data_IF_479601375760
#
_entry.id   IF_479601375760
#
_cell.length_a   1.000
_cell.length_b   1.000
_cell.length_c   1.000
_cell.angle_alpha   90.00
_cell.angle_beta   90.00
_cell.angle_gamma   90.00
#
_symmetry.space_group_name_H-M   'P 1'
#
loop_
_entity.id
_entity.type
_entity.pdbx_description
1 polymer ?
#
# COMPACT_ATOMS: atom_id res chain seq x y z
N UNK A 1 11.59 -59.73 23.77
CA UNK A 1 11.90 -58.81 24.48
C UNK A 1 11.85 -57.99 22.37
N UNK A 2 11.59 -58.39 21.60
CA UNK A 2 11.60 -58.13 19.98
C UNK A 2 10.36 -57.33 20.02
N UNK A 3 9.13 -57.54 21.14
CA UNK A 3 7.83 -56.71 21.02
C UNK A 3 7.68 -55.20 21.39
N UNK A 4 8.86 -55.02 22.28
CA UNK A 4 8.88 -53.62 22.89
C UNK A 4 10.30 -53.00 22.10
N UNK A 5 10.43 -52.94 21.35
CA UNK A 5 11.41 -52.55 20.47
C UNK A 5 10.52 -51.49 19.63
N UNK A 6 9.67 -52.98 18.61
CA UNK A 6 8.77 -52.60 17.81
C UNK A 6 7.87 -51.37 17.99
N UNK A 7 7.50 -51.28 18.97
CA UNK A 7 6.37 -49.87 20.13
C UNK A 7 7.44 -48.99 20.36
N UNK A 8 8.60 -48.72 20.17
CA UNK A 8 9.35 -47.97 20.46
C UNK A 8 9.21 -47.23 19.23
N UNK A 9 9.84 -48.10 18.45
CA UNK A 9 10.01 -47.81 16.66
C UNK A 9 9.05 -47.02 15.89
N UNK A 10 7.51 -47.71 16.48
CA UNK A 10 6.56 -47.18 16.38
C UNK A 10 5.70 -45.79 16.97
N UNK A 11 6.16 -45.59 17.61
CA UNK A 11 5.70 -45.05 18.64
C UNK A 11 6.89 -43.32 18.32
N UNK A 12 8.28 -43.46 17.79
CA UNK A 12 8.86 -42.57 17.07
C UNK A 12 8.26 -42.55 15.77
N UNK A 13 8.06 -42.80 14.90
CA UNK A 13 7.65 -42.67 13.28
C UNK A 13 5.97 -41.80 13.82
N UNK A 14 5.51 -42.21 14.59
CA UNK A 14 4.04 -41.40 14.65
C UNK A 14 4.34 -39.78 15.05
N UNK A 15 5.14 -39.86 15.97
CA UNK A 15 5.84 -38.41 16.64
C UNK A 15 6.51 -37.53 15.70
N UNK A 16 7.21 -38.33 14.98
CA UNK A 16 7.61 -37.32 14.04
C UNK A 16 6.75 -37.22 12.89
N UNK A 17 5.96 -38.00 12.39
CA UNK A 17 4.57 -37.37 11.53
C UNK A 17 3.91 -36.78 12.16
N UNK A 18 3.46 -36.94 13.13
CA UNK A 18 2.42 -35.84 13.84
C UNK A 18 3.17 -34.18 13.90
N UNK A 19 4.73 -34.63 14.24
CA UNK A 19 5.24 -33.02 14.30
C UNK A 19 5.53 -32.77 12.77
N UNK A 20 5.67 -33.22 11.89
CA UNK A 20 5.51 -32.86 10.26
C UNK A 20 4.37 -31.87 10.08
N UNK A 21 3.24 -33.24 10.50
CA UNK A 21 2.12 -32.39 10.55
C UNK A 21 1.19 -31.07 10.76
N UNK A 22 2.15 -31.14 11.92
CA UNK A 22 2.00 -29.52 12.81
C UNK A 22 2.70 -28.92 12.32
N UNK A 23 3.62 -28.67 11.58
CA UNK A 23 4.63 -27.87 11.12
C UNK A 23 4.09 -27.03 9.69
N UNK A 24 3.38 -28.46 8.86
CA UNK A 24 2.62 -27.70 7.64
C UNK A 24 1.43 -26.85 7.65
N UNK A 25 0.38 -26.55 8.90
CA UNK A 25 -0.47 -25.63 9.84
C UNK A 25 0.23 -24.36 9.79
N UNK A 26 1.68 -24.32 9.91
CA UNK A 26 1.98 -22.87 10.06
C UNK A 26 2.28 -22.20 8.90
N UNK A 27 2.16 -22.41 7.70
CA UNK A 27 2.35 -21.90 6.09
C UNK A 27 1.08 -20.83 5.53
N UNK A 28 0.38 -20.73 6.70
CA UNK A 28 -0.86 -20.27 5.98
C UNK A 28 -0.59 -18.58 6.43
N UNK A 29 0.02 -17.89 5.51
CA UNK A 29 -0.02 -16.59 4.93
C UNK A 29 -1.12 -15.74 4.95
N UNK A 30 -1.63 -14.99 5.86
CA UNK A 30 -2.88 -14.22 4.89
C UNK A 30 -2.42 -12.70 4.12
N UNK A 31 -3.27 -13.01 2.87
CA UNK A 31 -2.74 -11.76 2.31
C UNK A 31 -3.62 -10.76 2.13
N UNK A 32 -3.06 -9.51 2.70
CA UNK A 32 -4.02 -8.08 2.64
C UNK A 32 -3.63 -6.87 1.41
N UNK A 33 -4.03 -6.28 0.86
CA UNK A 33 -4.61 -5.58 -0.02
C UNK A 33 -3.33 -3.91 1.08
N UNK A 34 -2.52 -3.75 0.08
CA UNK A 34 -2.03 -3.14 0.43
C UNK A 34 -1.73 -1.35 -0.46
N UNK A 35 -2.46 -1.35 -1.25
CA UNK A 35 -2.85 -0.25 -2.55
C UNK A 35 -3.80 -1.04 -3.70
N UNK A 36 -4.27 -0.06 -4.14
CA UNK A 36 -5.43 -1.29 -4.77
C UNK A 36 -5.68 -0.12 -6.21
N UNK A 37 -5.95 0.20 -7.45
CA UNK A 37 -6.24 0.80 -8.63
C UNK A 37 -4.81 1.43 -8.92
N UNK A 38 -3.60 0.87 -8.86
CA UNK A 38 -2.58 1.35 -9.37
C UNK A 38 -2.31 1.30 -10.75
N UNK A 39 -1.17 1.68 -11.61
CA UNK A 39 -1.04 1.80 -12.81
C UNK A 39 0.10 0.63 -12.86
N UNK A 40 -0.27 -0.21 -14.16
CA UNK A 40 0.90 -1.59 -14.05
C UNK A 40 2.33 -0.76 -13.98
N UNK A 41 2.60 0.58 -14.01
CA UNK A 41 4.18 0.88 -13.91
C UNK A 41 4.30 1.24 -12.62
N UNK A 42 3.14 1.47 -11.87
CA UNK A 42 3.60 1.88 -10.02
C UNK A 42 3.20 0.47 -9.80
N UNK A 43 2.59 -0.50 -9.92
CA UNK A 43 2.79 -1.66 -9.20
C UNK A 43 4.06 -2.58 -8.97
N UNK A 44 4.37 -2.19 -10.54
CA UNK A 44 5.86 -2.80 -10.89
C UNK A 44 7.27 -2.58 -9.99
N UNK A 45 6.87 -1.38 -9.97
CA UNK A 45 7.71 -0.23 -9.51
C UNK A 45 7.70 -0.50 -7.73
N UNK A 46 6.91 -0.36 -6.92
CA UNK A 46 6.31 -0.79 -6.07
C UNK A 46 6.32 -2.16 -5.09
N UNK A 47 6.46 -3.10 -6.54
CA UNK A 47 6.74 -4.52 -6.19
C UNK A 47 7.90 -4.50 -6.21
N UNK A 48 9.12 -4.50 -6.73
CA UNK A 48 10.56 -4.43 -6.66
C UNK A 48 11.17 -3.80 -5.65
N UNK A 49 11.10 -2.63 -5.30
CA UNK A 49 10.91 -2.23 -3.95
C UNK A 49 10.63 -3.59 -3.21
N UNK A 50 9.90 -3.58 -2.92
CA UNK A 50 9.17 -4.85 -1.47
C UNK A 50 10.16 -5.60 -1.66
N UNK A 51 10.07 -6.51 -2.69
CA UNK A 51 10.51 -7.91 -3.14
C UNK A 51 12.24 -7.55 -2.80
N UNK A 52 12.65 -6.06 -3.22
CA UNK A 52 14.39 -6.13 -2.63
C UNK A 52 14.44 -5.84 -1.24
N UNK A 53 13.31 -5.51 -0.81
CA UNK A 53 13.66 -5.10 0.63
C UNK A 53 13.21 -6.59 1.75
N UNK A 54 13.13 -8.01 1.30
CA UNK A 54 12.93 -9.02 1.68
C UNK A 54 11.28 -8.91 2.25
N UNK A 55 10.45 -8.35 1.23
CA UNK A 55 9.05 -8.40 1.63
C UNK A 55 8.44 -9.22 0.01
N UNK A 56 7.55 -10.27 1.06
CA UNK A 56 7.47 -11.24 -0.04
C UNK A 56 5.40 -10.67 -0.70
N UNK A 57 5.47 -9.87 -1.50
CA UNK A 57 4.73 -9.20 -2.31
C UNK A 57 4.61 -9.78 -3.52
N UNK A 58 2.60 -9.43 -3.80
CA UNK A 58 1.82 -9.83 -5.02
C UNK A 58 1.30 -9.08 -5.65
N UNK A 59 0.96 -9.22 -7.38
CA UNK A 59 0.31 -8.43 -8.05
C UNK A 59 -1.12 -9.03 -8.77
N UNK A 60 -2.02 -8.78 -7.61
CA UNK A 60 -3.42 -8.92 -8.27
C UNK A 60 -3.99 -8.70 -9.21
N UNK A 61 -4.52 -9.14 -10.52
CA UNK A 61 -5.12 -8.06 -11.57
C UNK A 61 -6.92 -8.10 -11.43
N UNK A 62 -7.17 -6.84 -10.90
CA UNK A 62 -9.08 -6.87 -10.48
C UNK A 62 -9.61 -6.28 -11.84
N UNK A 63 -9.80 -6.71 -12.66
CA UNK A 63 -10.14 -6.84 -13.97
C UNK A 63 -9.74 -5.24 -14.35
N UNK A 64 -10.69 -4.88 -15.22
CA UNK A 64 -10.24 -3.03 -15.92
C UNK A 64 -10.09 -1.88 -14.45
N UNK A 65 -10.44 -2.21 -13.20
CA UNK A 65 -10.14 -1.27 -12.17
C UNK A 65 -8.47 -0.81 -11.90
N UNK A 66 -7.78 -1.96 -12.41
CA UNK A 66 -5.92 -1.44 -12.22
C UNK A 66 -5.65 -2.80 -11.66
N UNK A 67 -4.34 -2.20 -11.39
CA UNK A 67 -3.49 -3.23 -10.47
C UNK A 67 -3.74 -3.34 -8.86
N UNK A 68 -3.69 -4.17 -7.93
CA UNK A 68 -3.69 -4.48 -6.26
C UNK A 68 -2.43 -4.93 -5.90
N UNK A 69 -1.64 -4.38 -5.43
CA UNK A 69 -0.27 -4.55 -4.57
C UNK A 69 -1.36 -5.17 -3.01
N UNK A 70 -0.91 -6.69 -2.93
CA UNK A 70 -0.64 -7.69 -1.71
C UNK A 70 0.18 -7.74 -1.03
N UNK A 71 0.41 -7.57 0.02
CA UNK A 71 1.50 -8.01 0.94
C UNK A 71 0.84 -9.36 1.96
N UNK A 72 1.97 -10.01 2.69
CA UNK A 72 1.13 -11.25 4.36
C UNK A 72 1.26 -9.71 5.63
N UNK A 73 0.28 -10.04 6.18
CA UNK A 73 -0.16 -9.36 7.29
C UNK A 73 0.54 -9.10 7.96
N UNK A 74 1.37 -9.57 8.20
CA UNK A 74 2.58 -9.59 8.74
C UNK A 74 3.90 -8.09 8.88
N UNK A 75 3.36 -8.39 7.07
CA UNK A 75 4.49 -7.21 6.47
C UNK A 75 4.31 -5.79 5.88
N UNK A 76 3.11 -6.02 6.67
CA UNK A 76 1.69 -5.09 6.24
C UNK A 76 2.26 -3.25 6.74
N UNK A 77 2.81 -3.25 7.69
CA UNK A 77 3.45 -2.08 8.45
C UNK A 77 4.73 -1.48 7.17
N UNK A 78 5.37 -2.97 7.72
CA UNK A 78 6.83 -2.60 6.90
C UNK A 78 6.76 -2.46 5.21
N UNK A 79 6.06 -2.59 4.78
CA UNK A 79 5.36 -2.63 3.30
C UNK A 79 5.60 -0.72 3.24
N UNK A 80 4.35 -0.63 3.73
CA UNK A 80 3.93 1.04 4.19
C UNK A 80 5.00 1.95 4.38
N UNK A 81 5.98 1.06 5.22
CA UNK A 81 6.88 2.29 5.81
C UNK A 81 7.84 2.67 4.42
N UNK A 82 8.08 1.26 4.48
CA UNK A 82 9.32 1.04 2.97
C UNK A 82 9.29 2.29 1.61
N UNK A 83 7.53 1.71 1.35
CA UNK A 83 6.68 2.42 0.11
C UNK A 83 6.80 3.74 0.29
N UNK A 84 6.50 4.27 1.34
CA UNK A 84 6.51 5.50 1.74
C UNK A 84 7.87 6.79 2.19
N UNK A 85 8.81 5.55 2.39
CA UNK A 85 10.41 6.15 2.54
C UNK A 85 10.97 6.68 1.03
N UNK A 86 10.12 5.80 -0.28
CA UNK A 86 10.70 5.36 -1.68
C UNK A 86 9.63 6.52 -1.95
N UNK A 87 8.98 7.28 -1.43
CA UNK A 87 7.88 8.29 -2.42
C UNK A 87 6.70 8.16 -2.82
N UNK A 88 6.44 6.66 -2.52
CA UNK A 88 4.82 6.36 -2.71
C UNK A 88 3.98 6.78 -1.14
N UNK A 89 2.65 6.63 -1.81
CA UNK A 89 1.82 6.35 -3.06
C UNK A 89 2.67 8.07 -3.74
N UNK A 90 2.53 8.10 -4.94
CA UNK A 90 3.41 9.21 -5.34
C UNK A 90 1.68 9.68 -5.44
N UNK A 91 1.87 11.68 -5.58
CA UNK A 91 0.74 11.90 -5.60
C UNK A 91 0.96 12.01 -7.25
N UNK A 92 -0.44 12.04 -7.56
CA UNK A 92 -0.40 11.86 -9.11
C UNK A 92 -0.83 13.42 -8.96
N UNK A 93 0.20 13.60 -9.09
CA UNK A 93 0.34 15.45 -9.88
C UNK A 93 -0.86 15.97 -10.38
N UNK A 94 -1.78 16.40 -9.31
CA UNK A 94 -2.87 17.17 -10.07
C UNK A 94 -2.34 18.09 -10.72
N UNK A 95 -2.75 18.22 -12.36
CA UNK A 95 -1.74 18.26 -13.30
C UNK A 95 -1.89 20.18 -13.21
N UNK A 96 -1.08 20.64 -13.01
CA UNK A 96 -1.84 22.71 -12.64
C UNK A 96 -2.78 22.96 -13.27
N UNK A 97 -3.59 22.49 -14.42
CA UNK A 97 -4.78 22.53 -14.93
C UNK A 97 -6.08 21.88 -13.65
N UNK A 98 -5.46 20.85 -13.25
CA UNK A 98 -6.76 20.61 -12.05
C UNK A 98 -7.04 21.50 -10.92
N UNK A 99 -5.75 22.16 -10.54
CA UNK A 99 -5.88 23.69 -9.19
C UNK A 99 -6.47 24.56 -9.65
N UNK A 100 -6.18 25.07 -11.02
CA UNK A 100 -6.57 26.02 -12.12
C UNK A 100 -8.28 25.59 -12.42
N UNK A 101 -8.57 24.50 -12.46
CA UNK A 101 -9.87 24.44 -12.46
C UNK A 101 -10.39 24.26 -11.23
N UNK A 102 -10.37 24.20 -10.29
CA UNK A 102 -11.02 24.51 -8.82
C UNK A 102 -11.05 25.81 -8.29
N UNK A 103 -10.08 26.37 -8.38
CA UNK A 103 -9.70 28.12 -8.48
C UNK A 103 -10.19 28.64 -9.14
N UNK A 104 -11.60 28.43 -9.60
CA UNK A 104 -12.17 29.13 -10.71
C UNK A 104 -12.23 30.55 -10.09
N UNK A 105 -11.20 31.65 -11.63
CA UNK A 105 -10.89 33.25 -10.67
C UNK A 105 -10.92 33.74 -9.67
N UNK A 106 -9.68 33.71 -9.27
CA UNK A 106 -9.55 34.04 -8.43
C UNK A 106 -9.34 35.37 -9.01
N UNK A 107 -10.43 36.57 -8.84
CA UNK A 107 -10.80 38.02 -9.04
C UNK A 107 -9.06 38.51 -8.13
N UNK A 108 -7.96 38.67 -8.28
CA UNK A 108 -6.63 39.23 -7.99
C UNK A 108 -7.25 39.88 -7.00
N UNK A 109 -6.68 39.59 -5.21
CA UNK A 109 -7.23 40.10 -4.38
C UNK A 109 -7.05 41.91 -4.25
N UNK A 110 -6.02 42.36 -5.35
CA UNK A 110 -5.89 43.91 -5.06
C UNK A 110 -6.76 44.41 -5.92
N UNK A 111 -7.32 43.80 -7.09
CA UNK A 111 -8.77 44.30 -7.70
C UNK A 111 -9.92 45.10 -6.73
N UNK A 112 -10.22 43.86 -5.56
CA UNK A 112 -10.88 43.99 -4.54
C UNK A 112 -10.94 45.57 -3.55
N UNK A 113 -9.24 45.36 -3.31
CA UNK A 113 -8.49 46.43 -2.29
C UNK A 113 -8.84 47.98 -3.27
N UNK A 114 -8.69 47.77 -4.34
CA UNK A 114 -8.52 49.10 -5.29
C UNK A 114 -9.76 49.82 -5.28
N UNK A 115 -10.93 48.98 -4.79
CA UNK A 115 -12.45 49.13 -5.29
C UNK A 115 -12.91 49.60 -3.26
N UNK A 116 -12.08 49.38 -2.87
CA UNK A 116 -12.28 49.61 -1.39
C UNK A 116 -11.88 50.82 -1.23
N UNK A 117 -10.55 50.91 -1.71
CA UNK A 117 -9.79 52.38 -1.39
C UNK A 117 -10.59 53.53 -2.42
N UNK A 118 -11.24 53.05 -3.43
CA UNK A 118 -11.86 54.30 -4.31
C UNK A 118 -13.11 54.70 -3.54
N UNK A 119 -13.76 53.70 -3.24
CA UNK A 119 -14.75 53.80 -2.55
C UNK A 119 -15.16 54.63 -0.92
N UNK A 120 -13.55 54.53 -0.41
CA UNK A 120 -13.62 55.43 0.36
C UNK A 120 -13.48 56.94 0.46
N UNK A 121 -12.58 57.08 -0.92
CA UNK A 121 -12.27 58.85 -1.27
C UNK A 121 -13.52 59.73 -1.96
N UNK A 122 -14.58 58.70 -2.12
CA UNK A 122 -15.75 59.31 -2.33
C UNK A 122 -16.88 59.89 -1.18
N UNK A 123 -16.60 59.47 -0.03
CA UNK A 123 -17.28 59.98 0.62
C UNK A 123 -16.88 61.43 1.30
N UNK A 124 -15.70 61.77 1.04
CA UNK A 124 -15.17 62.97 1.42
C UNK A 124 -14.92 64.11 0.44
N UNK A 125 -15.78 64.45 -0.92
CA UNK A 125 -16.13 65.49 -1.36
C UNK A 125 -17.17 66.25 -1.66
#
# INVERSE_FOLDING_TARGET
>A
MNGAMNNLLKLRTYFTGLLLGLMCLFLSGCMLDVYTQLSERDANEMLAILVTNGIDAEKEYVGEKGVTLRVEQSDLAKAIDILTENGFPRENKDSIGNIFAKGGIISSPFEERVRYIYALGEELS
#
